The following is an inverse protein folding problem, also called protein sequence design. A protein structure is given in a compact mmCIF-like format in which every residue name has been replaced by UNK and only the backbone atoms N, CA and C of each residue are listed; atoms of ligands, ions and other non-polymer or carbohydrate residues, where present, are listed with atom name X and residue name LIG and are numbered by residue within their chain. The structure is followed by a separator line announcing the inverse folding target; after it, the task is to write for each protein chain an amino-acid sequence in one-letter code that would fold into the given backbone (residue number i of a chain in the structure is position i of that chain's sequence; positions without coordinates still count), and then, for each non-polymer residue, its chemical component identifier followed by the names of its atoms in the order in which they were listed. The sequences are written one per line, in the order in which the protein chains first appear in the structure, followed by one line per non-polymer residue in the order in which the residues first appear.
data_IF_681599302613
#
_entry.id   IF_681599302613
#
_cell.length_a   1.000
_cell.length_b   1.000
_cell.length_c   1.000
_cell.angle_alpha   90.00
_cell.angle_beta   90.00
_cell.angle_gamma   90.00
#
_symmetry.space_group_name_H-M   'P 1'
#
loop_
_entity.id
_entity.type
_entity.pdbx_description
1 polymer ?
#
# COMPACT_ATOMS: atom_id res chain seq x y z
N UNK A 1 3.54 18.12 58.07
CA UNK A 1 2.92 16.81 57.74
C UNK A 1 5.06 16.40 57.05
N UNK A 2 5.37 15.47 57.59
CA UNK A 2 6.82 15.38 57.71
C UNK A 2 7.76 15.29 55.97
N UNK A 3 8.09 15.95 55.87
CA UNK A 3 9.05 15.25 54.04
C UNK A 3 9.76 13.79 55.00
N UNK A 4 9.44 12.81 53.80
CA UNK A 4 10.13 11.46 54.12
C UNK A 4 10.67 11.67 52.93
N UNK A 5 12.44 12.10 53.10
CA UNK A 5 13.10 12.14 51.96
C UNK A 5 13.83 10.14 52.01
N UNK A 6 13.37 9.53 51.13
CA UNK A 6 13.68 8.30 51.12
C UNK A 6 14.93 8.15 50.47
N UNK A 7 16.14 8.05 51.08
CA UNK A 7 17.23 8.05 51.22
C UNK A 7 17.64 6.91 50.32
N UNK A 8 17.47 6.33 49.01
CA UNK A 8 18.12 5.31 47.96
C UNK A 8 19.20 4.73 48.69
N UNK A 9 19.18 3.42 49.41
CA UNK A 9 20.69 2.94 49.41
C UNK A 9 20.76 2.22 48.10
N UNK A 10 21.87 2.41 47.45
CA UNK A 10 22.30 1.28 46.39
C UNK A 10 23.33 2.44 45.28
N UNK A 11 24.61 1.96 45.95
CA UNK A 11 25.58 2.60 45.13
C UNK A 11 26.12 2.07 43.85
N UNK A 12 24.62 1.93 42.83
CA UNK A 12 24.93 1.48 41.83
C UNK A 12 25.40 3.03 41.14
N UNK A 13 26.64 2.92 40.51
CA UNK A 13 26.63 3.78 39.65
C UNK A 13 25.71 4.16 38.40
N UNK A 14 25.05 5.55 38.51
CA UNK A 14 24.48 6.01 37.72
C UNK A 14 24.92 6.26 36.22
N UNK A 15 24.94 5.19 35.46
CA UNK A 15 25.95 5.00 34.20
C UNK A 15 24.84 5.78 32.97
N UNK A 16 23.29 5.63 33.30
CA UNK A 16 22.77 6.50 32.33
C UNK A 16 22.97 8.17 32.32
N UNK A 17 22.71 8.83 33.32
CA UNK A 17 23.41 10.47 33.56
C UNK A 17 24.83 10.46 33.38
N UNK A 18 25.67 10.10 32.99
CA UNK A 18 26.91 9.74 32.34
C UNK A 18 26.76 9.62 30.90
N UNK A 19 26.14 9.33 30.42
CA UNK A 19 25.99 9.15 28.64
C UNK A 19 25.68 10.70 27.99
N UNK A 20 26.66 11.20 26.97
CA UNK A 20 26.55 12.30 26.07
C UNK A 20 24.83 12.34 25.69
N UNK A 21 24.15 13.81 25.93
CA UNK A 21 23.07 13.61 25.12
C UNK A 21 22.39 13.13 23.66
N UNK A 22 23.18 12.85 22.94
CA UNK A 22 23.21 11.96 21.54
C UNK A 22 22.96 11.02 21.76
N UNK A 23 23.31 10.06 23.14
CA UNK A 23 23.52 8.63 23.10
C UNK A 23 21.88 8.46 23.66
N UNK A 24 21.90 9.46 24.46
CA UNK A 24 20.39 9.67 25.35
C UNK A 24 19.56 9.88 24.51
N UNK A 25 19.30 10.43 23.33
CA UNK A 25 18.51 11.02 22.49
C UNK A 25 18.23 9.70 21.35
N UNK A 26 19.50 8.96 21.37
CA UNK A 26 19.13 7.76 20.51
C UNK A 26 18.84 6.93 21.09
N UNK A 27 19.05 6.08 22.48
CA UNK A 27 18.26 5.50 23.29
C UNK A 27 16.33 5.64 23.31
N UNK A 28 16.19 7.06 23.23
CA UNK A 28 14.68 7.39 23.41
C UNK A 28 14.24 7.40 21.88
N UNK A 29 14.92 7.18 21.05
CA UNK A 29 14.51 7.20 19.47
C UNK A 29 14.35 5.90 19.34
N UNK A 30 14.23 4.57 19.84
CA UNK A 30 13.88 3.27 20.26
C UNK A 30 12.92 3.59 21.09
N UNK A 31 12.32 4.66 21.81
CA UNK A 31 10.83 4.24 22.35
C UNK A 31 9.38 5.16 21.95
N UNK A 32 8.65 4.86 22.32
CA UNK A 32 7.41 5.56 21.63
C UNK A 32 7.38 6.70 22.30
N UNK A 33 7.02 7.84 21.16
CA UNK A 33 7.18 9.19 22.01
C UNK A 33 6.23 9.39 23.59
N UNK A 34 4.94 8.53 23.81
CA UNK A 34 4.75 8.85 25.33
C UNK A 34 5.50 8.05 26.05
N UNK A 35 6.55 7.55 26.09
CA UNK A 35 7.48 6.55 27.08
C UNK A 35 8.67 7.17 26.84
N UNK A 36 9.39 7.77 25.82
CA UNK A 36 10.07 9.16 25.82
C UNK A 36 9.98 10.26 26.62
N UNK A 37 8.78 10.80 26.63
CA UNK A 37 7.98 11.65 27.19
C UNK A 37 7.88 11.52 28.93
N UNK A 38 7.56 10.29 28.92
CA UNK A 38 7.21 9.79 30.53
C UNK A 38 8.98 9.78 31.50
N UNK A 39 10.30 9.55 30.57
CA UNK A 39 11.72 10.05 31.33
C UNK A 39 11.51 10.85 31.69
N UNK A 40 11.20 12.27 31.30
CA UNK A 40 11.51 13.61 31.56
C UNK A 40 11.27 13.71 33.50
N UNK A 41 10.84 12.73 34.02
CA UNK A 41 10.42 12.77 35.41
C UNK A 41 11.53 12.52 36.19
N UNK A 42 12.74 11.81 35.65
CA UNK A 42 13.83 11.36 36.20
C UNK A 42 15.32 12.35 36.98
N UNK A 43 15.06 13.23 35.88
CA UNK A 43 15.72 14.56 36.52
C UNK A 43 15.56 15.48 35.62
N UNK A 44 16.46 16.88 36.06
CA UNK A 44 16.47 18.00 35.55
C UNK A 44 16.83 17.74 34.24
N UNK A 45 17.77 16.98 34.14
CA UNK A 45 18.48 16.67 32.51
C UNK A 45 17.64 15.95 31.85
N UNK A 46 16.51 15.23 31.92
CA UNK A 46 16.08 14.37 30.68
C UNK A 46 14.64 14.50 30.68
N UNK A 47 14.21 15.84 31.35
CA UNK A 47 12.95 16.83 30.94
C UNK A 47 12.57 17.19 30.14
N UNK A 48 13.76 17.94 29.00
CA UNK A 48 13.51 18.16 27.72
C UNK A 48 14.46 17.13 26.79
N UNK A 49 14.75 16.01 26.97
CA UNK A 49 15.79 15.31 26.26
C UNK A 49 14.73 14.61 24.75
N UNK A 50 13.63 14.18 25.20
CA UNK A 50 12.52 13.84 24.29
C UNK A 50 12.66 14.91 23.00
N UNK A 51 12.48 16.17 23.16
CA UNK A 51 12.29 17.31 22.29
C UNK A 51 13.57 17.04 21.38
N UNK A 52 14.63 16.98 21.71
CA UNK A 52 15.85 16.52 20.93
C UNK A 52 15.74 15.28 19.96
N UNK A 53 14.55 14.26 20.12
CA UNK A 53 14.31 13.27 19.26
C UNK A 53 13.43 13.37 18.35
N UNK A 54 14.79 12.96 17.14
CA UNK A 54 14.01 13.47 15.85
C UNK A 54 13.25 12.44 15.20
N UNK A 55 11.93 11.78 16.14
CA UNK A 55 11.24 10.99 15.58
C UNK A 55 9.72 11.53 16.37
N UNK A 56 8.80 11.49 15.90
CA UNK A 56 7.92 12.33 16.85
C UNK A 56 6.29 11.53 16.10
N UNK A 57 5.65 10.54 17.10
CA UNK A 57 4.39 9.78 16.96
C UNK A 57 3.58 10.03 18.20
N UNK A 58 2.27 10.41 17.08
CA UNK A 58 0.94 10.63 17.61
C UNK A 58 -0.25 10.46 17.82
N UNK A 59 -0.63 10.39 19.05
CA UNK A 59 -2.24 9.85 18.43
C UNK A 59 -3.38 10.94 19.66
N UNK A 60 -4.17 11.97 18.63
CA UNK A 60 -4.94 13.05 19.11
C UNK A 60 -5.74 12.48 20.84
N UNK A 61 -5.81 10.54 20.68
CA UNK A 61 -6.57 10.45 21.77
C UNK A 61 -5.80 10.32 22.92
N UNK A 62 -4.84 10.32 22.75
CA UNK A 62 -3.82 10.08 23.62
C UNK A 62 -3.93 11.81 25.01
N UNK A 63 -4.33 12.63 24.44
CA UNK A 63 -4.67 14.08 24.97
C UNK A 63 -5.97 13.99 25.61
N UNK A 64 -5.99 15.10 26.63
CA UNK A 64 -7.37 15.17 27.58
C UNK A 64 -7.93 16.04 26.23
N UNK A 65 -7.58 17.28 26.25
CA UNK A 65 -8.37 17.85 24.99
C UNK A 65 -7.63 19.06 24.29
N UNK A 66 -7.52 19.60 23.05
CA UNK A 66 -7.15 20.20 22.39
C UNK A 66 -6.15 21.03 22.96
N UNK A 67 -6.62 21.86 23.93
CA UNK A 67 -5.59 23.08 24.34
C UNK A 67 -4.38 22.46 25.04
N UNK A 68 -4.67 21.12 25.67
CA UNK A 68 -3.50 20.10 25.93
C UNK A 68 -2.12 19.71 24.76
N UNK A 69 -3.14 18.96 23.47
CA UNK A 69 -2.52 18.95 22.38
C UNK A 69 -1.62 19.81 21.85
N UNK A 70 -2.28 21.31 21.76
CA UNK A 70 -1.91 22.35 21.20
C UNK A 70 -0.13 22.55 21.72
N UNK A 71 -0.43 23.06 23.17
CA UNK A 71 0.45 23.42 24.44
C UNK A 71 1.81 22.20 23.95
N UNK A 72 1.49 20.93 23.75
CA UNK A 72 2.73 19.84 23.50
C UNK A 72 3.14 19.74 22.14
N UNK A 73 1.97 20.36 20.91
CA UNK A 73 2.76 20.59 19.58
C UNK A 73 3.88 21.93 19.94
N UNK A 74 3.52 22.78 20.14
CA UNK A 74 4.08 24.26 20.36
C UNK A 74 5.35 23.98 21.19
N UNK A 75 5.68 23.44 22.27
CA UNK A 75 6.57 22.98 22.52
C UNK A 75 7.35 21.96 22.58
N UNK A 76 6.95 20.88 21.60
CA UNK A 76 8.06 20.47 20.62
C UNK A 76 8.37 21.48 19.17
N UNK A 77 7.93 21.55 18.47
CA UNK A 77 8.25 22.79 16.99
C UNK A 77 8.77 23.54 17.90
N UNK A 78 8.57 24.80 18.78
CA UNK A 78 9.12 25.93 19.30
C UNK A 78 10.48 25.35 19.78
N UNK A 79 10.88 24.11 20.07
CA UNK A 79 12.20 23.42 20.42
C UNK A 79 12.92 23.83 19.45
N UNK A 80 14.04 23.94 19.48
CA UNK A 80 15.29 24.00 19.03
C UNK A 80 14.80 23.28 16.71
N UNK A 81 15.01 24.72 16.38
CA UNK A 81 14.35 24.56 15.15
C UNK A 81 15.60 24.38 14.35
N UNK A 82 16.95 23.88 14.29
CA UNK A 82 17.87 23.57 13.31
C UNK A 82 17.97 22.38 13.19
N UNK A 83 17.34 21.78 14.63
CA UNK A 83 16.99 19.83 14.23
C UNK A 83 15.94 19.61 13.77
N UNK A 84 16.46 19.16 12.30
CA UNK A 84 15.92 17.61 11.64
C UNK A 84 14.78 16.92 11.79
N UNK A 85 13.38 16.94 11.87
CA UNK A 85 12.56 15.57 12.03
C UNK A 85 13.06 15.31 11.28
N UNK A 86 12.99 13.66 11.47
CA UNK A 86 12.78 12.65 10.77
C UNK A 86 11.96 12.18 10.24
N UNK A 87 11.19 11.78 11.28
CA UNK A 87 9.84 11.39 10.77
C UNK A 87 8.71 11.96 11.96
N UNK A 88 7.63 11.98 11.47
CA UNK A 88 6.30 12.33 12.07
C UNK A 88 5.12 11.25 11.68
N UNK A 89 4.84 10.46 13.13
CA UNK A 89 3.54 10.07 12.70
C UNK A 89 2.14 10.42 13.42
N UNK A 90 1.13 10.65 12.69
CA UNK A 90 0.05 11.05 13.36
C UNK A 90 -1.18 10.55 12.92
N UNK A 91 -2.28 9.95 14.09
CA UNK A 91 -3.27 9.75 14.16
C UNK A 91 -3.98 11.09 14.66
N UNK A 92 -5.03 11.85 13.70
CA UNK A 92 -5.83 12.72 13.86
C UNK A 92 -7.26 12.21 14.03
N UNK A 93 -8.00 12.77 15.22
CA UNK A 93 -9.73 12.97 15.33
C UNK A 93 -9.67 14.49 14.79
N UNK A 94 -10.17 14.81 13.70
CA UNK A 94 -10.76 15.54 13.48
C UNK A 94 -12.38 15.97 14.19
N UNK A 95 -12.84 15.19 14.58
CA UNK A 95 -14.17 15.40 15.40
C UNK A 95 -13.89 15.90 16.57
N UNK A 96 -12.78 15.46 17.15
CA UNK A 96 -12.28 15.77 18.43
C UNK A 96 -11.31 16.91 18.68
N UNK A 97 -10.53 17.39 17.00
CA UNK A 97 -10.16 18.06 17.46
C UNK A 97 -9.94 19.47 16.24
N UNK A 98 -9.63 20.76 16.06
CA UNK A 98 -9.25 21.35 15.04
C UNK A 98 -9.07 21.85 13.78
N UNK A 99 -9.62 21.86 12.89
CA UNK A 99 -8.83 21.87 11.66
C UNK A 99 -7.51 22.84 11.54
N UNK A 100 -8.05 23.88 11.82
CA UNK A 100 -7.02 24.76 12.00
C UNK A 100 -5.65 25.02 12.66
N UNK A 101 -5.82 23.50 13.84
CA UNK A 101 -4.57 22.94 14.68
C UNK A 101 -3.90 22.01 13.65
N UNK A 102 -4.79 21.47 12.76
CA UNK A 102 -3.78 20.28 12.12
C UNK A 102 -2.99 20.99 10.69
N UNK A 103 -3.42 22.53 10.41
CA UNK A 103 -2.81 22.70 9.04
C UNK A 103 -1.83 23.04 10.03
N UNK A 104 -1.97 23.88 10.80
CA UNK A 104 -0.63 24.84 11.87
C UNK A 104 0.44 23.75 12.07
N UNK A 105 0.11 22.38 12.23
CA UNK A 105 0.92 21.58 12.85
C UNK A 105 1.84 20.70 11.57
N UNK A 106 0.85 20.60 10.66
CA UNK A 106 1.80 20.36 9.86
C UNK A 106 2.43 20.87 8.77
N UNK A 107 2.06 22.32 8.72
CA UNK A 107 3.16 23.32 8.13
C UNK A 107 4.43 23.53 8.77
N UNK A 108 4.34 23.41 10.13
CA UNK A 108 5.47 23.18 11.09
C UNK A 108 6.52 22.55 11.25
N UNK A 109 5.75 21.09 10.97
CA UNK A 109 6.49 19.95 10.73
C UNK A 109 7.32 19.75 9.19
N UNK A 110 6.30 20.27 8.25
CA UNK A 110 7.54 20.47 7.13
C UNK A 110 8.43 21.65 6.72
N UNK A 111 8.33 22.44 7.84
CA UNK A 111 9.42 23.59 8.15
C UNK A 111 10.61 22.99 8.44
N UNK A 112 10.36 21.88 9.35
CA UNK A 112 11.43 21.16 10.29
C UNK A 112 12.42 20.20 9.34
N UNK A 113 11.98 20.03 7.86
CA UNK A 113 12.22 19.35 6.90
C UNK A 113 12.03 17.73 7.22
N UNK A 114 10.84 17.69 7.67
CA UNK A 114 10.24 16.19 7.78
C UNK A 114 10.80 15.16 6.80
N UNK A 115 11.44 13.67 6.66
CA UNK A 115 11.82 12.92 5.52
C UNK A 115 10.67 11.84 5.64
N UNK A 116 10.06 11.33 6.55
CA UNK A 116 9.12 10.61 6.98
C UNK A 116 7.87 10.87 7.26
N UNK A 117 6.23 11.22 6.67
CA UNK A 117 5.23 11.42 7.00
C UNK A 117 4.11 10.63 7.51
N UNK A 118 3.55 10.19 7.90
CA UNK A 118 2.33 9.30 7.89
C UNK A 118 1.39 10.43 8.70
N UNK A 119 0.36 10.34 8.26
CA UNK A 119 -1.14 11.02 8.85
C UNK A 119 -2.30 10.02 7.91
N UNK A 120 -2.49 9.68 9.30
CA UNK A 120 -4.13 9.40 9.35
C UNK A 120 -5.19 9.70 10.14
N UNK A 121 -6.28 10.30 9.23
CA UNK A 121 -7.20 10.77 9.74
C UNK A 121 -8.28 9.48 10.27
N UNK A 122 -8.46 9.71 11.13
CA UNK A 122 -10.39 8.77 11.69
C UNK A 122 -11.40 8.19 10.54
N UNK A 123 -11.23 7.23 10.07
CA UNK A 123 -11.93 6.48 9.17
C UNK A 123 -13.57 6.49 9.14
N UNK A 124 -13.75 6.96 10.48
CA UNK A 124 -15.19 6.85 10.50
C UNK A 124 -15.88 8.17 10.61
N UNK A 125 -14.94 9.44 9.48
CA UNK A 125 -15.45 10.82 9.50
C UNK A 125 -16.48 10.74 8.42
N UNK A 126 -17.47 11.64 8.48
CA UNK A 126 -18.04 12.00 6.95
C UNK A 126 -17.07 13.01 6.09
N UNK A 127 -17.20 12.37 5.18
CA UNK A 127 -16.24 13.40 4.32
C UNK A 127 -16.55 14.89 4.28
N UNK A 128 -17.28 15.51 4.31
CA UNK A 128 -17.12 17.01 4.93
C UNK A 128 -16.16 17.36 6.06
N UNK A 129 -15.61 16.59 6.45
CA UNK A 129 -15.13 16.77 7.49
C UNK A 129 -13.59 16.19 7.83
N UNK A 130 -13.25 15.68 6.44
CA UNK A 130 -11.81 15.24 6.39
C UNK A 130 -10.86 16.38 6.26
N UNK A 131 -9.60 16.12 6.98
CA UNK A 131 -8.53 17.32 7.17
C UNK A 131 -7.87 17.13 5.72
N UNK A 132 -7.76 18.24 4.95
CA UNK A 132 -7.13 18.74 4.10
C UNK A 132 -5.62 18.84 4.03
N UNK A 133 -4.68 18.10 3.26
CA UNK A 133 -3.60 18.25 3.62
C UNK A 133 -3.10 20.21 3.06
N UNK A 134 -2.34 20.84 3.79
CA UNK A 134 -1.76 22.31 3.98
C UNK A 134 -0.54 22.30 2.35
N UNK A 135 -0.89 23.22 1.98
CA UNK A 135 -0.02 24.03 0.83
C UNK A 135 1.79 23.47 0.81
N UNK A 136 2.22 23.55 2.07
CA UNK A 136 3.65 23.14 2.42
C UNK A 136 3.92 21.66 2.13
N UNK A 137 2.71 21.20 2.05
CA UNK A 137 3.09 19.82 2.14
C UNK A 137 3.66 19.37 0.17
N UNK A 138 3.14 19.76 -0.25
CA UNK A 138 2.77 19.55 -1.77
C UNK A 138 4.23 20.28 -2.52
N UNK A 139 5.12 20.84 -1.43
CA UNK A 139 6.66 21.42 -1.77
C UNK A 139 7.99 21.01 -0.90
N UNK A 140 7.43 19.71 -0.16
CA UNK A 140 8.45 19.58 0.71
C UNK A 140 9.39 18.82 0.64
N UNK A 141 10.66 19.72 0.15
CA UNK A 141 12.03 18.91 -0.46
C UNK A 141 12.07 18.55 -0.06
N UNK A 142 12.54 17.77 1.37
CA UNK A 142 12.92 17.16 1.78
C UNK A 142 12.34 15.12 2.11
N UNK A 143 10.81 15.16 1.66
CA UNK A 143 10.26 13.82 2.13
C UNK A 143 10.68 13.16 1.21
N UNK A 144 10.49 11.70 1.84
CA UNK A 144 11.27 10.58 1.04
C UNK A 144 10.03 9.66 1.18
N UNK A 145 9.35 9.27 2.57
CA UNK A 145 8.16 8.49 2.65
C UNK A 145 7.04 9.67 2.90
N UNK A 146 5.86 9.34 2.06
CA UNK A 146 4.99 9.92 2.15
C UNK A 146 3.34 8.92 2.49
N UNK A 147 2.51 9.08 3.79
CA UNK A 147 1.55 8.23 3.56
C UNK A 147 0.48 8.68 4.18
N UNK A 148 -0.52 8.93 3.37
CA UNK A 148 -1.51 9.75 3.83
C UNK A 148 -3.33 9.02 3.73
N UNK A 149 -3.73 8.77 4.73
CA UNK A 149 -4.54 7.57 5.26
C UNK A 149 -6.46 8.59 5.84
N UNK A 150 -6.98 8.43 5.11
CA UNK A 150 -8.31 9.00 5.22
C UNK A 150 -8.46 10.29 5.00
N UNK A 151 -7.78 11.72 4.18
CA UNK A 151 -7.61 12.84 4.30
C UNK A 151 -7.99 13.19 2.90
N UNK A 152 -7.95 14.55 2.92
CA UNK A 152 -8.24 15.15 1.52
C UNK A 152 -6.92 16.02 1.01
N UNK A 153 -6.83 16.19 -0.41
CA UNK A 153 -5.70 16.76 -1.03
C UNK A 153 -6.62 18.18 -2.13
N UNK A 154 -6.11 19.23 -1.42
CA UNK A 154 -6.53 20.90 -2.57
C UNK A 154 -6.14 20.34 -3.67
N UNK A 155 -7.20 21.13 -4.75
CA UNK A 155 -6.96 21.36 -5.82
C UNK A 155 -5.67 22.27 -6.28
N UNK A 156 -4.74 22.06 -6.63
CA UNK A 156 -3.62 23.08 -6.99
C UNK A 156 -2.86 23.33 -8.64
N UNK A 157 -2.43 24.18 -9.49
CA UNK A 157 -2.08 24.22 -10.30
C UNK A 157 -1.24 23.44 -10.26
N UNK A 158 -0.48 22.33 -11.69
CA UNK A 158 0.17 21.26 -11.38
C UNK A 158 1.60 21.95 -11.23
N UNK A 159 1.51 23.22 -11.72
CA UNK A 159 3.20 24.19 -11.53
C UNK A 159 3.54 23.70 -9.64
N UNK A 160 2.82 23.66 -8.73
CA UNK A 160 3.12 24.01 -7.53
C UNK A 160 3.21 22.76 -6.91
N UNK A 161 3.23 21.67 -7.26
CA UNK A 161 3.85 20.31 -6.93
C UNK A 161 5.24 19.97 -6.95
N UNK A 162 5.90 19.65 -6.28
CA UNK A 162 7.13 19.47 -5.89
C UNK A 162 7.85 19.04 -4.77
N UNK A 163 7.87 17.24 -5.69
CA UNK A 163 8.38 16.30 -4.45
C UNK A 163 9.87 15.47 -4.84
N UNK A 164 10.54 15.83 -4.90
CA UNK A 164 11.70 15.63 -5.92
C UNK A 164 11.83 14.50 -4.91
N UNK A 165 12.46 14.00 -3.54
CA UNK A 165 12.89 13.07 -3.08
C UNK A 165 11.77 12.20 -2.54
N UNK A 166 10.60 11.80 -3.03
CA UNK A 166 9.72 10.77 -2.39
C UNK A 166 9.91 10.03 -3.47
N UNK A 167 10.46 8.30 -2.28
CA UNK A 167 10.39 7.51 -3.06
C UNK A 167 9.31 6.43 -2.64
N UNK A 168 8.42 6.50 -1.42
CA UNK A 168 7.22 6.00 -1.40
C UNK A 168 6.29 6.72 -1.26
N UNK A 169 4.90 6.94 -1.82
CA UNK A 169 3.90 7.37 -1.60
C UNK A 169 2.59 6.12 -1.63
N UNK A 170 2.17 5.77 -0.47
CA UNK A 170 1.13 5.25 0.17
C UNK A 170 0.03 6.55 -0.01
N UNK A 171 -0.99 5.74 -0.24
CA UNK A 171 -2.51 6.51 -0.06
C UNK A 171 -3.64 5.77 -0.06
N UNK A 172 -4.44 6.01 1.35
CA UNK A 172 -5.73 5.10 1.29
C UNK A 172 -6.58 6.09 1.98
N UNK A 173 -7.78 6.00 0.64
CA UNK A 173 -8.86 6.76 1.45
C UNK A 173 -8.95 8.15 0.84
N UNK A 174 -7.85 8.56 0.16
CA UNK A 174 -8.00 9.72 -0.19
C UNK A 174 -9.07 10.49 -1.09
N UNK A 175 -9.06 11.62 -0.50
CA UNK A 175 -10.37 12.33 -1.40
C UNK A 175 -9.51 13.56 -2.31
N UNK A 176 -9.67 13.56 -3.65
CA UNK A 176 -9.05 14.75 -4.62
C UNK A 176 -9.76 15.67 -4.84
N UNK A 177 -10.08 17.13 -4.48
CA UNK A 177 -10.43 18.19 -5.12
C UNK A 177 -10.45 18.47 -6.56
N UNK A 178 -10.53 17.70 -6.93
CA UNK A 178 -10.11 17.39 -8.72
C UNK A 178 -9.15 16.23 -9.53
N UNK A 179 -9.67 15.83 -10.26
CA UNK A 179 -9.37 14.66 -10.98
C UNK A 179 -7.90 14.42 -10.97
N UNK A 180 -7.28 15.91 -11.60
CA UNK A 180 -5.78 15.52 -11.86
C UNK A 180 -4.85 15.67 -11.01
N UNK A 181 -5.19 15.29 -9.94
CA UNK A 181 -4.40 16.14 -8.74
C UNK A 181 -3.36 14.52 -8.46
N UNK A 182 -4.26 13.55 -8.76
CA UNK A 182 -3.36 12.17 -8.30
C UNK A 182 -2.35 12.21 -9.25
N UNK A 183 -2.51 11.96 -10.57
CA UNK A 183 -1.80 12.21 -12.32
C UNK A 183 -0.50 12.77 -11.29
N UNK A 184 -1.24 14.31 -11.27
CA UNK A 184 0.10 15.22 -11.12
C UNK A 184 0.77 15.44 -9.34
N UNK A 185 0.60 14.63 -8.71
CA UNK A 185 1.03 13.98 -7.56
C UNK A 185 2.26 13.12 -7.67
N UNK A 186 1.87 12.13 -8.68
CA UNK A 186 2.84 10.89 -9.39
C UNK A 186 3.50 11.12 -9.97
N UNK A 187 3.09 12.03 -11.14
CA UNK A 187 4.21 12.72 -11.86
C UNK A 187 4.86 13.79 -11.57
N UNK A 188 5.33 14.40 -10.08
CA UNK A 188 5.63 15.83 -9.69
C UNK A 188 6.95 14.57 -8.83
N UNK A 189 6.70 13.43 -8.63
CA UNK A 189 7.65 12.73 -7.77
C UNK A 189 8.73 11.83 -8.82
N UNK A 190 9.83 12.33 -8.83
CA UNK A 190 10.36 12.34 -10.15
C UNK A 190 11.54 11.18 -9.94
N UNK A 191 11.20 10.30 -8.49
CA UNK A 191 12.22 9.26 -7.71
C UNK A 191 11.66 7.98 -7.22
N UNK A 192 10.11 8.58 -7.45
CA UNK A 192 9.20 7.74 -7.09
C UNK A 192 9.45 6.07 -7.40
N UNK A 193 9.66 4.91 -6.32
CA UNK A 193 9.79 3.74 -6.96
C UNK A 193 8.57 2.59 -6.22
N UNK A 194 7.99 3.23 -4.99
CA UNK A 194 6.86 2.50 -4.52
C UNK A 194 5.74 3.11 -4.13
N UNK A 195 4.36 2.80 -5.41
CA UNK A 195 3.06 3.70 -4.95
C UNK A 195 1.89 2.59 -4.70
N UNK A 196 1.36 2.95 -3.68
CA UNK A 196 0.05 2.28 -3.28
C UNK A 196 -1.03 3.12 -3.43
N UNK A 197 -2.16 2.69 -3.67
CA UNK A 197 -3.93 2.93 -3.21
C UNK A 197 -4.54 2.43 -3.49
N UNK A 198 -4.86 2.48 -2.30
CA UNK A 198 -6.21 2.00 -1.58
C UNK A 198 -7.47 2.61 -2.31
N UNK A 199 -8.28 2.70 -2.60
CA UNK A 199 -9.75 3.43 -2.79
C UNK A 199 -10.42 2.44 -2.04
N UNK A 200 -11.19 3.89 -1.57
CA UNK A 200 -12.96 3.75 -0.85
C UNK A 200 -13.81 4.04 -2.13
N UNK A 201 -15.31 3.82 -1.65
CA UNK A 201 -16.56 3.68 -1.83
C UNK A 201 -16.58 5.55 -2.32
N UNK A 202 -16.61 6.37 -3.62
CA UNK A 202 -17.09 7.38 -3.77
C UNK A 202 -15.75 8.04 -3.59
N UNK A 203 -14.54 7.82 -3.88
CA UNK A 203 -13.41 8.62 -3.50
C UNK A 203 -13.13 9.00 -5.44
N UNK A 204 -13.38 8.59 -6.18
CA UNK A 204 -12.86 8.98 -7.85
C UNK A 204 -14.43 8.59 -8.39
N UNK A 205 -15.13 9.81 -9.37
CA UNK A 205 -15.78 9.42 -10.13
C UNK A 205 -15.45 9.18 -11.72
N UNK A 206 -13.70 9.58 -12.11
CA UNK A 206 -13.24 9.63 -13.33
C UNK A 206 -11.69 8.55 -13.32
N UNK A 207 -11.77 8.79 -15.06
CA UNK A 207 -10.22 7.64 -14.97
C UNK A 207 -9.37 8.68 -14.15
N UNK A 208 -8.43 7.00 -14.00
CA UNK A 208 -7.21 8.01 -12.58
C UNK A 208 -5.94 7.16 -13.56
N UNK A 209 -5.09 8.06 -13.77
CA UNK A 209 -4.16 8.23 -14.64
C UNK A 209 -3.23 8.04 -13.79
N UNK A 210 -1.94 6.68 -14.04
CA UNK A 210 -0.86 6.99 -13.25
C UNK A 210 0.40 6.58 -14.28
N UNK A 211 1.24 7.80 -14.34
CA UNK A 211 2.34 8.09 -15.30
C UNK A 211 3.56 8.63 -14.63
N UNK A 212 4.39 7.58 -14.80
CA UNK A 212 6.09 7.99 -13.84
C UNK A 212 6.90 6.95 -14.89
N UNK A 213 7.98 7.73 -15.03
CA UNK A 213 9.25 7.16 -15.37
C UNK A 213 10.15 6.62 -14.52
N UNK A 214 9.57 6.48 -13.00
CA UNK A 214 10.94 5.92 -12.06
C UNK A 214 9.89 4.43 -10.98
N UNK A 215 8.47 4.78 -11.04
CA UNK A 215 7.86 3.85 -10.26
C UNK A 215 8.48 2.43 -10.89
N UNK A 216 8.72 1.52 -9.64
CA UNK A 216 9.16 0.05 -10.01
C UNK A 216 8.20 -0.76 -9.09
N UNK A 217 7.07 -0.57 -8.28
CA UNK A 217 6.67 -0.90 -7.54
C UNK A 217 4.80 -0.49 -7.47
N UNK A 218 3.97 -0.93 -7.92
CA UNK A 218 2.53 -0.56 -8.17
C UNK A 218 1.91 -1.34 -7.22
N UNK A 219 0.98 -1.34 -6.70
CA UNK A 219 -0.20 -1.55 -5.96
C UNK A 219 -1.62 -0.69 -6.15
N UNK A 220 -2.41 -1.20 -6.60
CA UNK A 220 -3.40 -0.59 -5.95
C UNK A 220 -4.62 -1.69 -5.38
N UNK A 221 -5.06 -1.23 -4.19
CA UNK A 221 -6.56 -2.52 -3.65
C UNK A 221 -7.66 -1.56 -4.05
N UNK A 222 -8.69 -2.23 -3.84
CA UNK A 222 -10.67 -1.73 -3.33
C UNK A 222 -11.14 -2.50 -2.44
N UNK A 223 -11.41 -1.21 -1.81
CA UNK A 223 -12.09 -1.26 -0.25
C UNK A 223 -13.80 -0.94 -0.63
N UNK A 224 -13.83 -1.12 -2.44
CA UNK A 224 -15.50 -0.77 -2.89
C UNK A 224 -16.08 -2.00 -2.63
N UNK A 225 -17.09 -1.56 -2.11
CA UNK A 225 -18.04 -2.92 -2.71
C UNK A 225 -19.34 -2.59 -3.98
N UNK A 226 -18.71 -1.24 -4.69
CA UNK A 226 -19.33 -1.31 -5.89
C UNK A 226 -18.42 -1.46 -6.98
N UNK A 227 -18.18 -0.06 -7.33
CA UNK A 227 -17.36 0.31 -8.91
C UNK A 227 -16.53 1.08 -8.14
N UNK A 228 -15.30 0.85 -8.18
CA UNK A 228 -13.82 1.28 -8.56
C UNK A 228 -13.89 2.63 -9.79
N UNK A 229 -12.95 3.58 -9.73
CA UNK A 229 -12.60 3.94 -11.00
C UNK A 229 -12.60 3.64 -12.40
N UNK A 230 -12.05 3.96 -13.52
CA UNK A 230 -11.18 3.61 -14.46
C UNK A 230 -9.72 3.78 -14.19
N UNK A 231 -8.89 2.94 -14.69
CA UNK A 231 -7.49 3.14 -14.48
C UNK A 231 -6.40 3.15 -16.19
N UNK A 232 -5.49 3.97 -16.42
CA UNK A 232 -4.35 4.28 -17.04
C UNK A 232 -3.49 3.98 -16.50
N UNK A 233 -2.15 3.29 -16.82
CA UNK A 233 -1.53 2.82 -16.54
C UNK A 233 -0.25 2.83 -17.49
N UNK A 234 1.08 3.83 -17.27
CA UNK A 234 2.06 4.32 -18.10
C UNK A 234 3.28 4.46 -17.42
N UNK A 235 3.78 3.41 -16.92
CA UNK A 235 5.26 3.21 -15.69
C UNK A 235 5.83 1.93 -16.49
N UNK A 236 6.72 2.35 -17.24
CA UNK A 236 7.75 1.30 -18.06
C UNK A 236 9.13 1.06 -17.65
N UNK A 237 8.86 1.40 -16.14
CA UNK A 237 10.05 0.74 -15.49
C UNK A 237 9.39 -0.27 -13.95
N UNK A 238 8.05 -1.08 -14.40
CA UNK A 238 7.64 -1.32 -13.26
C UNK A 238 8.18 -2.62 -13.42
N UNK A 239 8.48 -2.91 -12.37
CA UNK A 239 9.15 -4.47 -11.84
C UNK A 239 7.99 -5.30 -11.33
N UNK A 240 7.09 -4.44 -10.77
CA UNK A 240 5.72 -5.35 -9.72
C UNK A 240 4.61 -4.49 -10.20
N UNK A 241 3.21 -5.27 -10.04
CA UNK A 241 2.28 -5.00 -10.16
C UNK A 241 1.20 -5.36 -9.37
N UNK A 242 0.60 -5.13 -8.35
CA UNK A 242 -0.26 -5.59 -8.02
C UNK A 242 -2.15 -4.64 -8.15
N UNK A 243 -2.95 -5.88 -8.26
CA UNK A 243 -4.25 -5.12 -8.16
C UNK A 243 -4.89 -6.06 -7.67
N UNK A 244 -6.08 -5.56 -6.64
CA UNK A 244 -6.63 -6.54 -5.41
C UNK A 244 -8.11 -5.99 -5.55
N UNK A 245 -8.69 -7.38 -5.48
CA UNK A 245 -10.21 -7.11 -5.59
C UNK A 245 -10.93 -5.81 -6.25
N UNK A 246 -10.04 -5.46 -7.35
CA UNK A 246 -10.56 -4.29 -7.94
C UNK A 246 -11.38 -4.33 -9.08
N UNK A 247 -12.70 -3.65 -9.06
CA UNK A 247 -13.66 -3.53 -10.05
C UNK A 247 -14.55 -2.55 -10.93
N UNK A 248 -13.87 -2.46 -12.31
CA UNK A 248 -13.91 -0.87 -12.74
C UNK A 248 -14.70 -1.71 -14.27
N UNK A 249 -15.05 -0.14 -14.78
CA UNK A 249 -15.56 -0.66 -16.72
C UNK A 249 -14.23 -0.26 -17.78
N UNK A 250 -13.50 -0.29 -16.88
CA UNK A 250 -11.96 -0.13 -17.70
C UNK A 250 -10.82 0.09 -17.02
N UNK A 251 -9.47 -0.55 -17.38
CA UNK A 251 -8.46 -0.95 -16.89
C UNK A 251 -7.42 -0.96 -18.16
N UNK A 252 -6.65 0.21 -18.32
CA UNK A 252 -5.57 0.07 -19.78
C UNK A 252 -4.29 -0.07 -18.93
N UNK A 253 -3.28 -0.50 -19.61
CA UNK A 253 -1.95 -0.88 -19.55
C UNK A 253 -1.35 -0.40 -20.72
N UNK A 254 -0.91 0.82 -20.78
CA UNK A 254 -0.12 1.12 -21.84
C UNK A 254 1.36 0.90 -21.99
N UNK A 255 2.09 0.81 -20.67
CA UNK A 255 3.67 0.32 -20.53
C UNK A 255 3.93 0.16 -19.00
N UNK A 256 4.81 -0.93 -19.09
CA UNK A 256 4.87 -1.74 -17.57
C UNK A 256 6.94 -2.44 -18.45
N UNK A 257 7.41 -2.91 -17.53
CA UNK A 257 8.48 -3.02 -17.56
C UNK A 257 8.74 -4.49 -17.98
N UNK A 258 9.52 -4.72 -18.95
CA UNK A 258 9.91 -6.37 -19.67
C UNK A 258 9.79 -7.11 -18.04
N UNK A 259 8.95 -8.15 -17.93
CA UNK A 259 9.32 -9.02 -17.38
C UNK A 259 9.12 -8.76 -16.01
N UNK A 260 8.25 -7.50 -15.79
CA UNK A 260 7.19 -7.45 -14.38
C UNK A 260 6.57 -8.92 -13.57
N UNK A 261 6.36 -8.70 -12.25
CA UNK A 261 5.73 -9.89 -11.87
C UNK A 261 4.56 -8.71 -11.55
N UNK A 262 3.26 -9.43 -11.90
CA UNK A 262 1.78 -9.18 -11.89
C UNK A 262 1.30 -10.05 -11.06
N UNK A 263 0.21 -9.32 -9.80
CA UNK A 263 -0.82 -9.88 -8.93
C UNK A 263 -2.04 -9.15 -9.55
N UNK A 264 -2.93 -9.96 -10.24
CA UNK A 264 -3.78 -9.60 -10.89
C UNK A 264 -5.72 -10.32 -10.57
N UNK A 265 -6.33 -9.69 -9.67
CA UNK A 265 -7.27 -9.61 -9.00
C UNK A 265 -8.01 -8.62 -9.65
N UNK A 266 -8.95 -8.85 -10.74
CA UNK A 266 -9.40 -7.51 -11.09
C UNK A 266 -10.91 -8.39 -11.67
N UNK A 267 -12.03 -7.62 -11.43
CA UNK A 267 -13.39 -7.97 -12.59
C UNK A 267 -13.99 -6.78 -13.64
N UNK A 268 -14.29 -6.59 -14.55
CA UNK A 268 -14.98 -5.92 -15.33
C UNK A 268 -16.59 -6.17 -15.56
N UNK A 269 -17.44 -4.65 -14.93
CA UNK A 269 -18.51 -4.34 -14.92
C UNK A 269 -19.10 -3.73 -16.33
N UNK A 270 -18.78 -4.82 -16.71
CA UNK A 270 -19.02 -4.85 -18.65
C UNK A 270 -19.74 -5.81 -19.36
N UNK A 271 -20.87 -5.53 -20.30
CA UNK A 271 -21.62 -6.04 -21.15
C UNK A 271 -20.38 -6.96 -22.06
N UNK A 272 -20.33 -8.31 -22.01
CA UNK A 272 -19.26 -8.95 -22.49
C UNK A 272 -19.49 -9.00 -24.42
N UNK A 273 -20.83 -8.76 -24.33
CA UNK A 273 -21.28 -8.76 -26.10
C UNK A 273 -20.78 -7.42 -26.73
N UNK A 274 -20.50 -6.54 -26.07
CA UNK A 274 -19.81 -4.72 -26.47
C UNK A 274 -19.25 -4.84 -27.00
N UNK A 275 -18.93 -5.17 -28.36
CA UNK A 275 -17.42 -4.83 -28.89
C UNK A 275 -16.73 -3.51 -28.14
N UNK A 276 -16.60 -2.69 -27.76
CA UNK A 276 -16.23 -1.71 -26.89
C UNK A 276 -15.48 -2.21 -25.93
N UNK A 277 -16.52 -2.87 -24.88
CA UNK A 277 -16.04 -3.95 -23.72
C UNK A 277 -14.70 -5.23 -24.09
N UNK A 278 -14.96 -5.68 -25.26
CA UNK A 278 -14.19 -6.88 -25.85
C UNK A 278 -12.74 -6.22 -26.37
N UNK A 279 -13.24 -5.42 -27.22
CA UNK A 279 -11.70 -4.16 -27.19
C UNK A 279 -10.77 -3.60 -25.67
N UNK A 280 -11.76 -3.10 -24.91
CA UNK A 280 -11.00 -2.96 -23.35
C UNK A 280 -10.34 -3.89 -22.97
N UNK A 281 -11.29 -5.43 -22.74
CA UNK A 281 -10.70 -6.32 -22.15
C UNK A 281 -9.29 -7.05 -22.91
N UNK A 282 -9.26 -7.07 -24.21
CA UNK A 282 -7.97 -7.30 -25.04
C UNK A 282 -6.96 -6.25 -25.06
N UNK A 283 -7.39 -5.30 -24.85
CA UNK A 283 -5.97 -4.16 -24.56
C UNK A 283 -5.19 -4.53 -23.37
N UNK A 284 -5.60 -4.80 -22.23
CA UNK A 284 -5.85 -4.91 -20.88
C UNK A 284 -5.05 -6.29 -20.97
N UNK A 285 -5.81 -7.13 -21.16
CA UNK A 285 -4.52 -8.66 -21.20
C UNK A 285 -3.60 -8.43 -22.63
N UNK A 286 -3.39 -7.88 -23.31
CA UNK A 286 -1.83 -7.58 -24.21
C UNK A 286 -0.98 -6.61 -23.28
N UNK A 287 -1.31 -5.48 -22.58
CA UNK A 287 -0.58 -4.56 -21.74
C UNK A 287 0.46 -5.73 -20.85
N UNK A 288 -0.55 -7.00 -20.36
CA UNK A 288 -0.19 -7.73 -18.94
C UNK A 288 0.57 -9.26 -20.02
N UNK A 289 0.36 -9.03 -21.24
CA UNK A 289 0.80 -10.07 -21.85
C UNK A 289 2.61 -10.47 -21.88
N UNK A 290 3.35 -9.67 -21.45
CA UNK A 290 4.79 -9.32 -21.52
C UNK A 290 5.63 -9.54 -20.17
N UNK A 291 4.73 -10.32 -19.81
CA UNK A 291 5.06 -10.30 -18.01
C UNK A 291 5.98 -11.51 -17.72
N UNK A 292 7.00 -12.17 -16.93
CA UNK A 292 6.96 -12.85 -16.47
C UNK A 292 6.79 -13.98 -15.38
N UNK A 293 6.22 -13.22 -14.12
CA UNK A 293 5.31 -14.16 -13.11
C UNK A 293 4.60 -13.42 -13.01
N UNK A 294 3.14 -14.75 -12.90
CA UNK A 294 1.62 -14.00 -12.71
C UNK A 294 1.42 -14.36 -11.35
N UNK A 295 0.39 -13.85 -10.64
CA UNK A 295 -0.47 -14.37 -9.98
C UNK A 295 -1.58 -14.10 -10.74
N UNK A 296 -2.78 -14.88 -10.01
CA UNK A 296 -3.92 -14.56 -10.76
C UNK A 296 -5.25 -15.47 -10.01
N UNK A 297 -6.39 -14.27 -10.07
CA UNK A 297 -7.56 -14.62 -9.37
C UNK A 297 -8.53 -15.34 -10.29
N UNK A 298 -9.54 -16.18 -9.43
CA UNK A 298 -11.00 -16.88 -10.01
C UNK A 298 -11.49 -15.74 -10.43
N UNK A 299 -11.71 -14.26 -10.01
CA UNK A 299 -12.23 -13.11 -10.93
C UNK A 299 -11.96 -13.33 -12.31
N UNK A 300 -10.44 -12.58 -11.98
CA UNK A 300 -9.87 -12.67 -13.71
C UNK A 300 -9.57 -13.49 -14.64
N UNK A 301 -9.90 -14.73 -13.86
CA UNK A 301 -10.15 -15.74 -15.33
C UNK A 301 -11.27 -16.00 -15.69
N UNK A 302 -12.40 -15.53 -14.73
CA UNK A 302 -13.79 -15.39 -15.12
C UNK A 302 -13.88 -14.44 -16.59
N UNK A 303 -13.10 -12.97 -16.56
CA UNK A 303 -13.07 -12.15 -17.41
C UNK A 303 -12.78 -12.95 -18.72
N UNK A 304 -11.20 -13.88 -18.30
CA UNK A 304 -10.66 -13.86 -19.64
C UNK A 304 -11.80 -15.35 -20.15
N UNK A 305 -12.01 -15.79 -19.59
CA UNK A 305 -13.32 -16.81 -19.91
C UNK A 305 -14.39 -16.45 -20.95
N UNK A 306 -14.99 -15.61 -20.39
CA UNK A 306 -15.72 -14.57 -20.72
C UNK A 306 -15.22 -13.94 -22.31
N UNK A 307 -14.42 -13.12 -22.18
CA UNK A 307 -13.80 -12.87 -23.37
C UNK A 307 -13.77 -13.87 -24.19
N UNK A 308 -12.89 -14.92 -23.98
CA UNK A 308 -12.34 -16.18 -24.94
C UNK A 308 -13.85 -16.65 -25.72
N UNK A 309 -14.80 -16.92 -24.68
CA UNK A 309 -16.13 -17.73 -25.18
C UNK A 309 -16.68 -16.42 -26.50
N UNK A 310 -16.27 -15.33 -26.63
CA UNK A 310 -16.63 -14.17 -27.75
C UNK A 310 -15.76 -14.10 -28.94
N UNK A 311 -14.43 -14.09 -28.11
CA UNK A 311 -13.72 -13.98 -29.27
C UNK A 311 -12.83 -15.12 -30.17
N UNK A 312 -12.78 -16.21 -29.11
CA UNK A 312 -12.31 -17.05 -29.55
C UNK A 312 -10.59 -17.34 -29.49
N UNK A 313 -10.18 -16.13 -29.21
CA UNK A 313 -8.68 -15.93 -29.50
C UNK A 313 -7.85 -15.23 -27.97
N UNK A 314 -7.26 -15.81 -27.24
CA UNK A 314 -6.17 -15.42 -26.42
C UNK A 314 -5.52 -14.82 -27.14
N UNK A 315 -4.44 -13.75 -26.14
CA UNK A 315 -3.13 -12.82 -26.41
C UNK A 315 -2.08 -13.83 -25.84
N UNK A 316 -1.30 -13.85 -26.68
CA UNK A 316 -0.09 -15.24 -26.00
C UNK A 316 0.74 -14.53 -24.82
N UNK A 317 1.00 -15.25 -23.99
CA UNK A 317 1.77 -15.13 -22.78
C UNK A 317 3.07 -15.58 -22.72
N UNK A 318 3.92 -15.16 -23.85
CA UNK A 318 5.43 -16.07 -24.06
C UNK A 318 6.06 -15.90 -23.25
N UNK A 319 6.44 -14.63 -22.62
CA UNK A 319 7.26 -14.46 -21.15
C UNK A 319 6.92 -15.25 -20.34
N UNK A 320 5.64 -15.74 -19.94
CA UNK A 320 5.13 -15.82 -18.68
C UNK A 320 5.65 -17.46 -18.32
N UNK A 321 6.71 -17.59 -17.52
CA UNK A 321 7.65 -18.52 -16.89
C UNK A 321 7.03 -18.90 -15.06
N UNK A 322 5.74 -18.26 -14.55
CA UNK A 322 5.83 -18.82 -13.45
C UNK A 322 4.24 -18.14 -13.54
N UNK A 323 2.74 -19.42 -12.81
CA UNK A 323 1.83 -18.93 -12.79
C UNK A 323 1.54 -19.13 -11.26
N UNK A 324 0.80 -18.51 -10.51
CA UNK A 324 0.23 -18.65 -9.92
C UNK A 324 -1.16 -18.79 -9.20
N UNK A 325 -2.12 -19.65 -9.33
CA UNK A 325 -3.72 -19.02 -9.68
C UNK A 325 -4.33 -19.70 -8.01
N UNK A 326 -5.04 -18.26 -7.86
CA UNK A 326 -5.26 -18.21 -6.54
C UNK A 326 -7.35 -18.32 -6.87
N UNK A 327 -7.50 -19.88 -6.40
CA UNK A 327 -8.99 -19.97 -7.04
C UNK A 327 -9.73 -20.66 -5.87
N UNK A 328 -11.21 -20.12 -5.99
CA UNK A 328 -12.30 -20.96 -5.41
C UNK A 328 -12.22 -22.27 -6.12
N UNK A 329 -12.52 -23.02 -5.11
CA UNK A 329 -13.38 -24.80 -5.94
C UNK A 329 -13.69 -24.69 -7.69
N UNK A 330 -14.79 -24.06 -7.73
CA UNK A 330 -15.77 -23.70 -8.63
C UNK A 330 -15.09 -23.49 -10.11
N UNK A 331 -13.89 -22.81 -10.13
CA UNK A 331 -13.30 -21.93 -10.80
C UNK A 331 -11.90 -22.65 -11.74
N UNK A 332 -11.36 -23.70 -10.81
CA UNK A 332 -10.22 -24.42 -11.99
C UNK A 332 -10.61 -24.95 -13.05
N UNK A 333 -11.78 -25.19 -13.33
CA UNK A 333 -11.76 -25.19 -14.89
C UNK A 333 -11.73 -24.72 -16.05
N UNK A 334 -11.35 -23.33 -15.74
CA UNK A 334 -11.44 -22.06 -16.72
C UNK A 334 -10.02 -21.93 -17.38
N UNK A 335 -9.21 -22.77 -16.02
CA UNK A 335 -7.51 -22.97 -16.29
C UNK A 335 -7.10 -23.23 -17.45
N UNK A 336 -7.49 -24.49 -17.78
CA UNK A 336 -6.99 -25.08 -19.16
C UNK A 336 -6.83 -23.93 -20.49
N UNK A 337 -7.93 -23.24 -20.44
CA UNK A 337 -8.10 -22.24 -21.48
C UNK A 337 -6.77 -21.31 -21.64
N UNK A 338 -7.28 -20.58 -20.33
CA UNK A 338 -6.23 -19.86 -20.40
C UNK A 338 -4.50 -20.44 -20.41
N UNK A 339 -3.99 -21.55 -19.77
CA UNK A 339 -2.58 -21.98 -19.67
C UNK A 339 -2.46 -22.43 -21.56
N UNK A 340 -3.47 -22.55 -22.35
CA UNK A 340 -3.15 -23.01 -23.48
C UNK A 340 -2.62 -22.11 -24.29
N UNK A 341 -2.63 -20.54 -23.83
CA UNK A 341 -2.14 -19.14 -24.62
C UNK A 341 -0.38 -18.97 -23.61
N UNK A 342 -0.19 -19.87 -22.08
CA UNK A 342 0.97 -19.37 -21.56
C UNK A 342 2.41 -20.28 -21.91
N UNK A 343 2.61 -20.27 -23.01
CA UNK A 343 3.25 -21.42 -24.04
C UNK A 343 4.80 -21.75 -23.67
N UNK A 344 5.58 -20.76 -22.76
CA UNK A 344 6.81 -20.66 -22.19
C UNK A 344 7.24 -20.90 -20.23
N UNK A 345 5.28 -21.54 -19.78
CA UNK A 345 5.11 -21.80 -18.90
C UNK A 345 6.23 -22.60 -18.53
N UNK A 346 6.80 -22.53 -16.67
CA UNK A 346 7.99 -23.76 -15.83
C UNK A 346 7.32 -23.88 -14.96
N UNK A 347 6.79 -23.19 -14.33
CA UNK A 347 6.25 -23.54 -12.56
C UNK A 347 4.95 -23.16 -12.71
N UNK A 348 3.84 -24.02 -12.23
CA UNK A 348 2.14 -23.64 -12.30
C UNK A 348 2.13 -24.04 -10.59
N UNK A 349 1.77 -23.08 -9.55
CA UNK A 349 1.25 -22.73 -8.24
C UNK A 349 -0.37 -22.79 -8.68
N UNK A 350 -1.41 -23.41 -7.88
CA UNK A 350 -2.58 -23.66 -7.96
C UNK A 350 -3.24 -23.85 -6.42
N UNK A 351 -3.73 -22.48 -5.93
CA UNK A 351 -3.95 -22.48 -4.81
C UNK A 351 -5.67 -22.31 -4.68
N UNK A 352 -5.80 -23.34 -3.61
CA UNK A 352 -7.42 -23.39 -3.61
C UNK A 352 -8.17 -22.68 -2.17
N UNK A 353 -8.99 -21.91 -1.97
CA UNK A 353 -9.62 -21.42 -0.93
C UNK A 353 -11.35 -22.26 -1.00
N UNK A 354 -11.22 -22.39 -0.05
CA UNK A 354 -12.50 -22.82 0.42
C UNK A 354 -12.68 -24.43 0.98
N UNK A 355 -11.46 -25.57 0.75
CA UNK A 355 -11.54 -26.70 0.90
C UNK A 355 -11.77 -26.65 2.29
N UNK A 356 -12.18 -27.57 2.95
CA UNK A 356 -12.71 -27.88 4.29
C UNK A 356 -11.48 -29.17 4.47
N UNK A 357 -11.30 -29.29 6.19
CA UNK A 357 -9.75 -29.67 6.19
C UNK A 357 -9.03 -31.14 6.38
N UNK A 358 -9.89 -31.92 5.32
CA UNK A 358 -9.95 -32.93 5.11
C UNK A 358 -9.55 -33.93 3.51
N UNK A 359 -9.88 -32.59 2.58
CA UNK A 359 -10.26 -33.59 1.61
C UNK A 359 -8.52 -33.67 0.49
N UNK A 360 -8.00 -34.72 0.32
CA UNK A 360 -6.96 -34.81 -0.82
C UNK A 360 -7.52 -34.21 -1.68
N UNK A 361 -6.44 -33.16 -1.95
CA UNK A 361 -6.65 -32.52 -3.34
C UNK A 361 -6.42 -33.15 -4.49
N UNK A 362 -7.42 -33.61 -4.84
CA UNK A 362 -7.00 -34.43 -6.59
C UNK A 362 -7.56 -33.79 -7.66
N UNK A 363 -6.70 -33.34 -8.56
CA UNK A 363 -6.81 -32.80 -9.48
C UNK A 363 -7.62 -33.54 -10.52
N UNK A 364 -8.64 -33.07 -11.23
CA UNK A 364 -9.14 -33.63 -11.93
C UNK A 364 -8.59 -33.95 -13.43
N UNK A 365 -9.26 -35.16 -13.72
CA UNK A 365 -8.63 -35.87 -14.90
C UNK A 365 -8.08 -34.52 -16.04
N UNK A 366 -9.56 -33.69 -16.47
CA UNK A 366 -8.86 -32.59 -17.26
C UNK A 366 -8.11 -31.91 -17.36
N UNK A 367 -7.60 -31.29 -15.95
CA UNK A 367 -6.80 -30.68 -15.97
C UNK A 367 -5.23 -31.32 -15.83
N UNK A 368 -5.06 -32.36 -15.11
CA UNK A 368 -3.82 -33.64 -15.43
C UNK A 368 -3.57 -34.08 -16.61
N UNK A 369 -4.70 -34.17 -17.52
CA UNK A 369 -4.52 -33.82 -19.11
C UNK A 369 -4.19 -33.18 -19.76
N UNK A 370 -4.68 -31.87 -19.74
CA UNK A 370 -3.71 -30.88 -19.98
C UNK A 370 -2.66 -30.59 -19.68
N UNK A 371 -2.31 -30.42 -18.30
CA UNK A 371 -0.84 -30.18 -17.95
C UNK A 371 0.16 -31.42 -17.98
N UNK A 372 -0.32 -32.69 -18.18
CA UNK A 372 0.67 -33.89 -18.74
C UNK A 372 0.91 -33.50 -20.14
N UNK A 373 -0.13 -33.03 -21.16
CA UNK A 373 -0.14 -32.83 -22.84
C UNK A 373 1.19 -31.52 -22.55
N UNK A 374 1.33 -31.08 -21.39
CA UNK A 374 2.05 -30.43 -21.98
C UNK A 374 3.73 -30.37 -21.21
N UNK A 375 4.09 -31.58 -20.82
CA UNK A 375 4.90 -31.89 -19.69
C UNK A 375 4.81 -31.79 -18.51
N UNK A 376 3.91 -31.29 -17.66
CA UNK A 376 4.66 -30.96 -16.12
C UNK A 376 3.98 -31.80 -15.62
N UNK A 377 4.41 -32.05 -14.25
CA UNK A 377 4.27 -33.09 -13.45
C UNK A 377 3.76 -32.86 -12.19
N UNK A 378 2.78 -33.23 -11.52
CA UNK A 378 2.62 -32.82 -10.07
C UNK A 378 3.85 -32.89 -8.98
N UNK A 379 4.45 -31.91 -7.81
CA UNK A 379 5.29 -32.54 -7.30
C UNK A 379 3.89 -32.65 -6.15
N UNK A 380 4.22 -33.83 -5.09
CA UNK A 380 3.38 -33.97 -4.15
C UNK A 380 3.94 -32.86 -3.22
N UNK A 381 4.10 -31.46 -2.67
CA UNK A 381 4.06 -30.74 -1.78
C UNK A 381 3.24 -31.76 -0.23
N UNK A 382 4.02 -31.63 0.37
CA UNK A 382 3.48 -32.02 1.61
C UNK A 382 2.45 -30.86 2.29
N UNK A 383 0.90 -31.04 2.55
CA UNK A 383 0.33 -30.27 2.96
C UNK A 383 0.38 -29.52 4.31
N UNK A 384 0.80 -28.55 4.64
CA UNK A 384 1.01 -27.99 5.96
C UNK A 384 0.06 -27.22 6.68
N UNK A 385 -0.75 -27.56 7.59
CA UNK A 385 -1.94 -26.74 8.29
C UNK A 385 -1.34 -26.51 9.50
N UNK A 386 -1.45 -25.02 9.74
CA UNK A 386 -1.13 -24.56 11.33
C UNK A 386 -1.84 -23.24 11.37
N UNK A 387 -2.72 -23.38 12.44
CA UNK A 387 -3.39 -22.61 13.18
C UNK A 387 -2.40 -21.14 13.45
N UNK A 388 -2.75 -19.87 12.81
CA UNK A 388 -3.38 -19.13 13.42
C UNK A 388 -3.85 -17.52 12.56
N UNK A 389 -5.22 -16.99 12.34
CA UNK A 389 -5.78 -15.92 12.21
C UNK A 389 -5.95 -15.97 10.45
N UNK A 390 -7.17 -15.94 9.90
CA UNK A 390 -7.75 -15.60 8.90
C UNK A 390 -7.30 -16.31 7.78
N UNK A 391 -7.81 -17.48 7.47
CA UNK A 391 -7.43 -18.27 6.00
C UNK A 391 -6.88 -19.65 5.73
N UNK A 392 -7.15 -20.40 5.11
CA UNK A 392 -6.84 -21.75 5.02
C UNK A 392 -6.65 -21.76 3.76
N UNK A 393 -5.39 -21.52 2.93
CA UNK A 393 -5.01 -22.12 1.59
C UNK A 393 -4.57 -23.52 1.45
N UNK A 394 -4.98 -24.38 0.57
CA UNK A 394 -4.39 -25.80 -0.02
C UNK A 394 -3.59 -25.37 -1.81
N UNK A 395 -2.21 -25.29 -1.68
CA UNK A 395 -1.58 -25.13 -2.42
C UNK A 395 -0.86 -27.00 -3.11
N UNK A 396 -1.37 -26.57 -4.89
CA UNK A 396 -0.98 -27.46 -5.31
C UNK A 396 0.52 -27.01 -6.13
N UNK A 397 1.66 -27.95 -6.32
CA UNK A 397 2.67 -27.30 -6.87
C UNK A 397 3.18 -27.96 -8.32
N UNK A 398 3.20 -28.00 -9.83
CA UNK A 398 3.65 -28.37 -10.85
C UNK A 398 4.71 -27.82 -11.56
N UNK A 399 5.65 -28.64 -12.02
CA UNK A 399 6.90 -28.34 -12.71
C UNK A 399 6.93 -29.04 -14.13
N UNK A 400 7.58 -28.39 -15.15
CA UNK A 400 7.59 -28.85 -16.53
C UNK A 400 8.99 -29.43 -16.51
N UNK A 401 8.56 -31.16 -17.00
CA UNK A 401 10.03 -31.22 -17.50
C UNK A 401 10.62 -31.19 -17.85
N UNK A 402 12.53 -30.88 -17.54
CA UNK A 402 13.28 -30.81 -18.37
C UNK A 402 13.47 -31.35 -19.11
N UNK A 403 13.56 -31.50 -20.82
CA UNK A 403 13.86 -32.33 -21.55
C UNK A 403 14.54 -31.91 -22.33
#
# INVERSE_FOLDING_TARGET
MVRTSIKSIGSGIDRLSGLPEHLLCRILSELSTKDSVRTSVLSKHWRNLWLHVPVLELETSDFPDNLVFREFIDRFVGFDKEIDLKSFDIFYDVNVHWYDDFLWMIDDVVKRRVCDLMVTNNPYVVNEKLVKMPISLYSCATLVNLNLSFVAMNNLPSESVCLPRVKTLYLHGVKFDGDSILGTLVSSCSVLEDLTVVTHPGDYEKVVCFRSQSVKSFTIESQCEYKDPNVEIDCPRLEYMCIREYQSESFVVHSIGPYAKVDVDIFFEVEYEDPLAITMIRNFLTGISKVREMTISSRTLEVIRGYHSMVKALPQFSNLSRLEALLVESYWEHLPVFLGCCINLNSLVVELDGLSEIEEFKVSPLLQDSLSARGFVQQKTPVSVTKTSSERKIAAHFVKKSG
#
